data_IF_465571464497
#
_entry.id   IF_465571464497
#
_cell.length_a   1.000
_cell.length_b   1.000
_cell.length_c   1.000
_cell.angle_alpha   90.00
_cell.angle_beta   90.00
_cell.angle_gamma   90.00
#
_symmetry.space_group_name_H-M   'P 1'
#
loop_
_entity.id
_entity.type
_entity.pdbx_description
1 polymer ?
#
# COMPACT_ATOMS: atom_id res chain seq x y z
N UNK A 1 17.76 41.59 12.50
CA UNK A 1 17.49 40.41 13.26
C UNK A 1 16.55 39.96 11.89
N UNK A 2 16.72 39.23 10.89
CA UNK A 2 15.74 38.05 10.45
C UNK A 2 16.55 36.59 10.30
N UNK A 3 15.74 35.99 11.27
CA UNK A 3 16.35 34.13 11.61
C UNK A 3 14.91 33.93 11.27
N UNK A 4 13.94 33.89 10.55
CA UNK A 4 12.65 32.75 10.35
C UNK A 4 12.16 32.93 9.36
N UNK A 5 12.53 31.92 8.37
CA UNK A 5 11.45 31.64 7.93
C UNK A 5 12.28 30.20 7.16
N UNK A 6 13.31 29.99 6.91
CA UNK A 6 13.90 28.69 6.22
C UNK A 6 13.30 27.26 7.02
N UNK A 7 13.53 26.98 8.06
CA UNK A 7 12.95 26.05 8.93
C UNK A 7 11.47 25.68 8.47
N UNK A 8 10.69 26.49 8.23
CA UNK A 8 9.21 25.86 8.29
C UNK A 8 9.28 25.40 6.58
N UNK A 9 9.75 25.86 5.80
CA UNK A 9 9.21 25.63 4.40
C UNK A 9 10.27 24.06 4.45
N UNK A 10 11.32 23.74 4.60
CA UNK A 10 11.56 22.34 4.91
C UNK A 10 11.07 21.50 5.63
N UNK A 11 10.12 21.75 6.78
CA UNK A 11 9.36 21.15 7.11
C UNK A 11 8.14 20.71 6.21
N UNK A 12 7.43 21.85 5.63
CA UNK A 12 6.58 21.38 4.76
C UNK A 12 7.06 20.90 3.53
N UNK A 13 8.14 21.02 3.27
CA UNK A 13 8.74 20.28 1.91
C UNK A 13 8.78 18.29 2.15
N UNK A 14 9.31 18.39 3.93
CA UNK A 14 9.31 17.19 4.49
C UNK A 14 7.92 16.43 4.79
N UNK A 15 6.96 17.30 4.98
CA UNK A 15 5.65 16.97 5.22
C UNK A 15 4.54 16.32 3.87
N UNK A 16 5.20 16.93 2.97
CA UNK A 16 4.85 16.72 1.59
C UNK A 16 5.57 15.08 1.15
N UNK A 17 6.54 14.74 1.73
CA UNK A 17 7.29 13.54 1.11
C UNK A 17 7.44 12.39 2.52
N UNK A 18 5.92 11.87 3.10
CA UNK A 18 6.08 10.78 3.41
C UNK A 18 5.74 9.82 2.38
N UNK A 19 6.46 9.23 2.30
CA UNK A 19 6.42 7.73 1.55
C UNK A 19 5.27 6.95 2.17
N UNK A 20 4.31 7.01 1.37
CA UNK A 20 3.08 6.76 1.51
C UNK A 20 3.37 5.18 1.49
N UNK A 21 3.83 4.47 3.11
CA UNK A 21 3.94 3.03 3.78
C UNK A 21 2.57 2.19 3.45
N UNK A 22 2.15 1.80 1.96
CA UNK A 22 0.93 1.04 1.81
C UNK A 22 1.47 -0.42 2.13
N UNK A 23 2.47 -0.76 2.15
CA UNK A 23 2.99 -2.19 2.57
C UNK A 23 2.46 -2.63 4.60
N UNK A 24 1.80 -3.64 4.37
CA UNK A 24 1.10 -4.58 5.28
C UNK A 24 1.26 -6.00 5.40
N UNK A 25 0.93 -6.13 6.94
CA UNK A 25 0.91 -7.56 6.84
C UNK A 25 -0.46 -7.40 7.87
N UNK A 26 -1.57 -8.23 7.39
CA UNK A 26 -2.95 -8.75 7.63
C UNK A 26 -2.87 -9.71 8.39
N UNK A 27 -3.52 -10.04 9.63
CA UNK A 27 -3.44 -11.77 10.16
C UNK A 27 -5.04 -11.54 10.35
N UNK A 28 -6.25 -10.64 10.52
CA UNK A 28 -7.45 -10.48 10.60
C UNK A 28 -8.04 -12.01 9.51
N UNK A 29 -8.76 -12.32 9.77
CA UNK A 29 -9.68 -13.52 9.13
C UNK A 29 -10.70 -13.23 8.33
N UNK A 30 -10.55 -11.72 8.86
CA UNK A 30 -11.55 -11.07 7.21
C UNK A 30 -11.01 -9.36 7.46
N UNK A 31 -10.80 -8.80 6.02
CA UNK A 31 -11.12 -7.79 5.99
C UNK A 31 -11.01 -7.30 4.46
N UNK A 32 -10.86 -5.84 4.22
CA UNK A 32 -10.50 -5.25 2.79
C UNK A 32 -9.47 -4.56 2.51
N UNK A 33 -8.46 -4.79 1.54
CA UNK A 33 -7.62 -3.86 1.36
C UNK A 33 -7.56 -3.17 -0.19
N UNK A 34 -7.35 -1.19 0.12
CA UNK A 34 -7.52 -0.60 -0.70
C UNK A 34 -6.30 -0.26 -1.29
N UNK A 35 -6.11 0.19 -2.83
CA UNK A 35 -4.70 0.75 -3.06
C UNK A 35 -4.60 2.66 -2.22
N UNK A 36 -3.25 3.04 -1.94
CA UNK A 36 -3.42 3.87 -1.51
C UNK A 36 -4.31 5.10 -2.57
N UNK A 37 -5.01 5.97 -2.04
CA UNK A 37 -5.69 6.76 -2.73
C UNK A 37 -7.01 6.80 -2.97
N UNK A 38 -7.31 4.96 -2.94
CA UNK A 38 -8.86 4.82 -3.08
C UNK A 38 -9.79 5.90 -2.55
N UNK A 39 -10.67 6.56 -3.29
CA UNK A 39 -11.21 6.09 -4.04
C UNK A 39 -10.85 6.75 -5.30
N UNK A 40 -10.01 8.20 -4.94
CA UNK A 40 -9.41 8.87 -6.22
C UNK A 40 -8.18 8.46 -7.14
N UNK A 41 -7.91 6.89 -6.80
CA UNK A 41 -6.41 6.90 -7.81
C UNK A 41 -4.76 6.48 -6.73
N UNK A 42 -4.57 5.68 -7.60
CA UNK A 42 -3.19 5.54 -6.75
C UNK A 42 -2.04 6.59 -7.08
N UNK A 43 -1.31 6.58 -6.56
CA UNK A 43 -0.17 7.30 -7.05
C UNK A 43 0.89 6.86 -7.71
N UNK A 44 1.71 7.70 -8.77
CA UNK A 44 2.83 6.78 -9.82
C UNK A 44 3.84 6.51 -8.80
N UNK A 45 4.01 5.62 -9.30
CA UNK A 45 5.22 4.70 -8.92
C UNK A 45 5.01 3.84 -7.57
N UNK A 46 3.67 3.82 -7.27
CA UNK A 46 3.14 3.16 -6.31
C UNK A 46 3.82 1.60 -6.31
N UNK A 47 4.87 0.96 -5.13
CA UNK A 47 5.17 0.01 -4.76
C UNK A 47 4.80 -0.88 -3.78
N UNK A 48 3.33 -1.54 -3.38
CA UNK A 48 2.80 -1.75 -2.46
C UNK A 48 2.82 -3.39 -2.17
N UNK A 49 3.46 -4.04 -0.95
CA UNK A 49 2.89 -5.08 -0.62
C UNK A 49 2.16 -5.34 0.32
N UNK A 50 1.43 -6.46 0.15
CA UNK A 50 0.31 -6.95 1.47
C UNK A 50 0.20 -8.04 1.65
N UNK A 51 0.81 -8.93 2.85
CA UNK A 51 1.22 -9.79 3.39
C UNK A 51 -0.05 -10.24 4.14
N UNK A 52 -1.08 -11.40 3.50
CA UNK A 52 -1.82 -12.24 3.77
C UNK A 52 -1.29 -13.41 4.49
N UNK A 53 -1.93 -13.55 6.24
CA UNK A 53 -1.58 -14.75 7.34
C UNK A 53 -2.52 -15.60 7.49
N UNK A 54 -2.72 -16.73 6.85
CA UNK A 54 -3.84 -17.36 7.26
C UNK A 54 -3.43 -18.65 8.68
N UNK A 55 -4.25 -18.45 9.44
CA UNK A 55 -3.79 -19.85 10.09
C UNK A 55 -3.73 -20.94 9.99
N UNK A 56 -3.38 -21.98 10.34
CA UNK A 56 -2.91 -23.26 9.51
C UNK A 56 -4.42 -23.74 9.57
N UNK A 57 -4.21 -24.63 8.67
CA UNK A 57 -5.57 -25.38 8.38
C UNK A 57 -6.85 -24.33 7.33
N UNK A 58 -6.48 -23.01 7.13
CA UNK A 58 -7.20 -22.28 6.39
C UNK A 58 -6.88 -22.09 5.18
N UNK A 59 -8.09 -21.19 4.42
CA UNK A 59 -7.67 -20.82 3.16
C UNK A 59 -8.00 -19.78 2.67
N UNK A 60 -7.16 -18.68 2.26
CA UNK A 60 -7.37 -17.47 1.83
C UNK A 60 -8.36 -17.21 0.53
N UNK A 61 -9.41 -16.43 0.67
CA UNK A 61 -10.14 -16.26 -0.83
C UNK A 61 -10.08 -14.64 -0.58
N UNK A 62 -9.76 -14.18 -2.08
CA UNK A 62 -9.70 -12.97 -2.58
C UNK A 62 -10.89 -12.81 -3.18
N UNK A 63 -11.17 -11.30 -3.15
CA UNK A 63 -12.40 -10.93 -4.21
C UNK A 63 -12.29 -9.48 -4.59
N UNK A 64 -12.33 -9.05 -5.96
CA UNK A 64 -11.83 -7.44 -6.20
C UNK A 64 -13.31 -7.14 -6.35
N UNK A 65 -13.74 -6.10 -5.39
CA UNK A 65 -15.47 -5.24 -5.45
C UNK A 65 -14.74 -4.08 -6.50
N UNK A 66 -13.18 -3.24 -6.46
CA UNK A 66 -12.96 -2.47 -7.47
C UNK A 66 -11.81 -2.93 -8.16
N UNK A 67 -11.45 -2.69 -9.46
CA UNK A 67 -9.65 -3.27 -10.05
C UNK A 67 -9.90 -2.42 -11.35
N UNK A 68 -8.82 -1.10 -11.33
CA UNK A 68 -8.47 -0.31 -12.58
C UNK A 68 -7.04 -0.04 -12.39
N UNK A 69 -6.35 -0.70 -13.11
CA UNK A 69 -5.27 0.16 -13.21
C UNK A 69 -4.63 0.47 -14.83
N UNK A 70 -4.00 1.38 -15.14
CA UNK A 70 -3.13 1.70 -16.33
C UNK A 70 -2.58 0.18 -16.79
N UNK A 71 -3.42 0.64 -18.31
CA UNK A 71 -2.65 -0.94 -19.27
C UNK A 71 -1.80 -0.73 -19.55
N UNK A 72 -0.80 -1.63 -19.93
CA UNK A 72 0.88 -1.57 -19.96
C UNK A 72 1.70 -1.12 -19.18
N UNK A 73 1.58 -0.42 -18.23
CA UNK A 73 2.28 0.23 -17.29
C UNK A 73 2.09 -0.96 -16.09
N UNK A 74 1.11 -0.59 -14.92
CA UNK A 74 0.52 -1.10 -13.90
C UNK A 74 0.74 -2.78 -13.67
N UNK A 75 0.67 -3.38 -12.72
CA UNK A 75 0.60 -4.97 -12.41
C UNK A 75 0.35 -4.86 -11.07
N UNK A 76 -1.02 -5.77 -11.03
CA UNK A 76 -1.30 -6.36 -9.57
C UNK A 76 -0.58 -7.98 -9.71
N UNK A 77 -0.11 -8.37 -9.00
CA UNK A 77 0.57 -10.39 -8.70
C UNK A 77 0.49 -10.16 -7.63
N UNK A 78 -0.26 -11.82 -7.44
CA UNK A 78 -0.10 -12.56 -6.50
C UNK A 78 0.80 -13.68 -6.37
N UNK A 79 1.46 -13.84 -5.04
CA UNK A 79 2.16 -14.74 -4.55
C UNK A 79 1.91 -15.54 -3.90
N UNK A 80 2.19 -16.68 -4.17
CA UNK A 80 1.65 -17.88 -2.73
C UNK A 80 3.20 -18.16 -2.36
N UNK A 81 3.63 -18.07 -1.11
CA UNK A 81 5.08 -18.86 -0.11
C UNK A 81 4.26 -20.23 -0.26
N UNK A 82 5.16 -20.99 -0.73
CA UNK A 82 5.12 -22.59 -0.26
C UNK A 82 5.08 -22.32 1.20
N UNK A 83 4.18 -22.84 1.58
CA UNK A 83 4.17 -23.13 3.57
C UNK A 83 5.20 -24.39 3.38
N UNK A 84 6.63 -24.03 3.09
CA UNK A 84 7.74 -25.33 3.32
C UNK A 84 7.67 -25.66 4.78
N UNK A 85 7.12 -26.56 4.65
CA UNK A 85 7.32 -27.76 5.93
C UNK A 85 8.65 -28.46 6.37
#
# INVERSE_FOLDING_TARGET
MYFRPLCLILASLFLLFTAQNCSHTLHSPNGTIESPGYPYGYPNYANCTWVIVAQEHNRIQLVFQGFALEEDFDILSRFTLPVYY
#
